data_IF_802372067241
#
_entry.id   IF_802372067241
#
_cell.length_a   1.000
_cell.length_b   1.000
_cell.length_c   1.000
_cell.angle_alpha   90.00
_cell.angle_beta   90.00
_cell.angle_gamma   90.00
#
_symmetry.space_group_name_H-M   'P 1'
#
loop_
_entity.id
_entity.type
_entity.pdbx_description
1 polymer ?
#
# COMPACT_ATOMS: atom_id res chain seq x y z
N UNK A 1 37.30 -43.35 26.92
CA UNK A 1 38.00 -41.80 26.51
C UNK A 1 36.97 -41.00 26.07
N UNK A 2 36.74 -40.13 27.00
CA UNK A 2 36.99 -38.58 26.94
C UNK A 2 35.93 -37.83 26.02
N UNK A 3 35.44 -36.37 26.16
CA UNK A 3 35.10 -35.66 27.39
C UNK A 3 33.94 -35.07 27.22
N UNK A 4 33.15 -34.73 28.63
CA UNK A 4 32.84 -33.94 29.12
C UNK A 4 32.73 -32.16 28.46
N UNK A 5 31.95 -31.54 28.21
CA UNK A 5 32.07 -30.32 28.20
C UNK A 5 30.50 -29.53 28.51
N UNK A 6 30.60 -29.01 29.78
CA UNK A 6 29.75 -28.01 30.24
C UNK A 6 29.35 -26.86 30.13
N UNK A 7 28.02 -26.67 29.46
CA UNK A 7 27.51 -25.75 29.16
C UNK A 7 27.10 -24.84 30.53
N UNK A 8 27.28 -23.65 30.56
CA UNK A 8 26.89 -23.10 32.34
C UNK A 8 25.66 -22.41 32.12
N UNK A 9 25.03 -22.73 32.91
CA UNK A 9 23.49 -21.72 33.19
C UNK A 9 24.15 -20.84 33.74
N UNK A 10 23.10 -19.52 33.35
CA UNK A 10 23.65 -18.22 33.65
C UNK A 10 22.20 -17.66 34.57
N UNK A 11 22.47 -17.56 35.90
CA UNK A 11 21.01 -16.77 36.17
C UNK A 11 20.42 -15.64 36.08
N UNK A 12 19.33 -15.16 35.56
CA UNK A 12 18.56 -14.40 35.30
C UNK A 12 18.86 -12.99 37.01
N UNK A 13 19.12 -12.14 36.60
CA UNK A 13 19.00 -11.03 37.54
C UNK A 13 17.59 -10.12 37.05
N UNK A 14 16.79 -10.79 37.75
CA UNK A 14 15.61 -9.78 37.94
C UNK A 14 15.65 -8.33 38.82
N UNK A 15 15.93 -6.95 37.81
CA UNK A 15 16.40 -5.86 38.28
C UNK A 15 14.56 -5.00 38.62
N UNK A 16 14.85 -3.90 38.91
CA UNK A 16 13.08 -3.34 39.33
C UNK A 16 12.51 -3.01 38.58
N UNK A 17 11.31 -3.16 38.51
CA UNK A 17 10.12 -2.43 37.38
C UNK A 17 10.08 -0.85 37.47
N UNK A 18 10.61 0.06 37.09
CA UNK A 18 10.43 1.43 37.31
C UNK A 18 9.05 1.75 36.87
N UNK A 19 8.10 1.93 37.54
CA UNK A 19 6.90 2.52 37.11
C UNK A 19 6.94 3.51 36.59
N UNK A 20 6.67 3.92 35.10
CA UNK A 20 6.42 5.16 34.13
C UNK A 20 4.83 5.20 34.61
N UNK A 21 5.01 6.84 35.49
CA UNK A 21 4.16 7.66 35.70
C UNK A 21 3.48 7.89 34.59
N UNK A 22 1.99 7.94 34.42
CA UNK A 22 1.54 8.37 33.40
C UNK A 22 1.35 9.38 32.72
N UNK A 23 1.60 9.77 31.41
CA UNK A 23 1.20 10.80 30.90
C UNK A 23 -0.35 11.02 30.56
N UNK A 24 -0.59 12.40 30.67
CA UNK A 24 -2.20 12.38 30.97
C UNK A 24 -2.51 12.73 29.23
N UNK A 25 -3.72 12.31 28.78
CA UNK A 25 -4.29 11.63 27.39
C UNK A 25 -4.99 13.77 27.55
N UNK A 26 -4.40 14.00 26.16
CA UNK A 26 -4.51 15.08 26.09
C UNK A 26 -5.84 15.35 25.62
N UNK A 27 -6.52 15.50 25.29
CA UNK A 27 -8.28 15.69 24.69
C UNK A 27 -7.85 16.77 23.74
N UNK A 28 -8.28 15.74 22.31
CA UNK A 28 -7.87 17.38 21.45
C UNK A 28 -9.67 17.68 21.41
N UNK A 29 -9.77 19.06 22.04
CA UNK A 29 -11.38 19.76 21.77
C UNK A 29 -11.17 20.09 19.88
N UNK A 30 -12.02 19.85 19.58
CA UNK A 30 -12.39 19.91 18.23
C UNK A 30 -13.05 21.23 18.48
N UNK A 31 -12.17 22.37 18.08
CA UNK A 31 -12.74 23.52 17.65
C UNK A 31 -13.33 23.88 16.38
N UNK A 32 -14.93 24.08 16.57
CA UNK A 32 -15.19 24.22 15.10
C UNK A 32 -15.54 25.79 15.45
N UNK A 33 -14.59 26.22 14.15
CA UNK A 33 -14.35 27.86 13.97
C UNK A 33 -15.44 28.11 12.71
N UNK A 34 -16.73 28.43 13.50
CA UNK A 34 -17.70 29.44 13.57
C UNK A 34 -17.58 30.31 11.79
N UNK A 35 -18.25 31.11 11.32
CA UNK A 35 -17.71 31.92 10.50
C UNK A 35 -17.88 33.40 10.81
N UNK A 36 -16.97 34.11 11.11
CA UNK A 36 -17.08 35.69 11.08
C UNK A 36 -17.08 36.71 10.46
N UNK A 37 -17.89 37.28 9.34
CA UNK A 37 -17.66 37.99 8.88
C UNK A 37 -16.95 39.64 9.40
N UNK A 38 -15.90 39.82 8.31
CA UNK A 38 -15.31 41.08 9.13
C UNK A 38 -15.21 41.85 7.60
N UNK A 39 -16.39 42.34 7.73
CA UNK A 39 -15.96 43.52 6.45
C UNK A 39 -15.08 44.90 6.87
N UNK A 40 -13.88 44.68 6.47
CA UNK A 40 -13.46 45.34 6.15
C UNK A 40 -13.53 46.14 4.86
N UNK A 41 -13.50 47.69 4.82
CA UNK A 41 -13.30 48.64 3.65
C UNK A 41 -12.12 48.96 3.17
N UNK A 42 -11.86 48.53 1.65
CA UNK A 42 -10.49 48.79 1.29
C UNK A 42 -10.57 50.19 1.15
N UNK A 43 -9.82 50.96 1.79
CA UNK A 43 -9.07 52.15 1.56
C UNK A 43 -8.62 52.35 0.16
N UNK A 44 -9.35 53.19 -0.64
CA UNK A 44 -9.03 54.15 -1.71
C UNK A 44 -7.72 54.85 -2.06
N UNK A 45 -6.62 53.45 -2.34
CA UNK A 45 -5.46 54.40 -3.25
C UNK A 45 -5.61 54.62 -4.51
N UNK A 46 -5.65 55.92 -4.98
CA UNK A 46 -6.18 56.87 -6.22
C UNK A 46 -4.92 56.15 -6.98
N UNK A 47 -5.35 54.75 -8.09
CA UNK A 47 -5.00 54.74 -8.75
C UNK A 47 -4.13 55.77 -9.83
N UNK A 48 -2.94 55.62 -10.42
CA UNK A 48 -2.61 56.55 -11.28
C UNK A 48 -2.94 56.20 -12.27
N UNK A 49 -3.45 57.14 -13.71
CA UNK A 49 -4.25 56.96 -14.62
C UNK A 49 -3.13 56.12 -15.40
N UNK A 50 -2.92 54.63 -15.69
CA UNK A 50 -2.46 54.14 -16.60
C UNK A 50 -3.30 53.97 -18.09
N UNK A 51 -2.36 54.36 -19.09
CA UNK A 51 -2.86 54.80 -20.53
C UNK A 51 -3.60 53.55 -21.16
N UNK A 52 -4.64 53.17 -22.20
CA UNK A 52 -5.34 52.05 -22.11
C UNK A 52 -4.84 51.66 -22.49
N UNK A 53 -5.22 50.59 -22.05
CA UNK A 53 -4.71 49.11 -22.51
C UNK A 53 -4.81 48.45 -24.05
N UNK A 54 -3.95 48.29 -24.72
CA UNK A 54 -4.17 47.54 -26.10
C UNK A 54 -5.92 46.83 -26.32
N UNK A 55 -6.66 46.46 -27.47
CA UNK A 55 -7.40 45.66 -27.07
C UNK A 55 -6.97 43.59 -26.97
N UNK A 56 -5.58 44.19 -27.53
CA UNK A 56 -5.07 42.82 -27.30
C UNK A 56 -4.12 42.68 -25.70
N UNK A 57 -3.74 43.50 -25.36
CA UNK A 57 -3.57 43.47 -23.58
C UNK A 57 -4.62 43.03 -23.15
N UNK A 58 -5.82 43.80 -23.19
CA UNK A 58 -6.65 42.84 -22.62
C UNK A 58 -7.53 41.27 -22.70
N UNK A 59 -7.38 41.08 -24.36
CA UNK A 59 -7.87 39.66 -24.42
C UNK A 59 -6.02 38.86 -23.70
N UNK A 60 -5.08 39.25 -23.57
CA UNK A 60 -3.76 38.30 -23.06
C UNK A 60 -4.51 38.28 -21.70
N UNK A 61 -4.47 39.19 -20.97
CA UNK A 61 -5.06 39.33 -19.66
C UNK A 61 -6.46 38.52 -19.31
N UNK A 62 -7.59 38.22 -20.17
CA UNK A 62 -8.24 37.69 -20.14
C UNK A 62 -8.00 36.22 -20.04
N UNK A 63 -7.26 35.64 -21.24
CA UNK A 63 -6.47 33.80 -21.81
C UNK A 63 -5.52 34.19 -20.23
N UNK A 64 -5.02 34.71 -19.50
CA UNK A 64 -4.17 33.91 -18.65
C UNK A 64 -4.77 34.21 -17.43
N UNK A 65 -6.08 34.72 -17.21
CA UNK A 65 -7.03 35.09 -15.97
C UNK A 65 -8.14 33.39 -16.00
N UNK A 66 -8.33 33.20 -18.07
CA UNK A 66 -8.81 32.00 -17.49
C UNK A 66 -8.15 30.61 -17.03
N UNK A 67 -6.74 30.74 -17.78
CA UNK A 67 -5.39 29.68 -17.59
C UNK A 67 -5.55 29.23 -15.55
N UNK A 68 -5.51 30.64 -14.83
CA UNK A 68 -5.81 30.73 -13.73
C UNK A 68 -6.82 29.85 -12.97
N UNK A 69 -8.01 29.90 -13.32
CA UNK A 69 -9.30 29.28 -13.01
C UNK A 69 -9.31 27.98 -13.24
N UNK A 70 -8.69 27.25 -14.74
CA UNK A 70 -8.45 26.11 -14.95
C UNK A 70 -7.85 25.23 -14.40
N UNK A 71 -6.40 26.12 -14.01
CA UNK A 71 -5.50 25.65 -12.95
C UNK A 71 -5.95 25.57 -11.57
N UNK A 72 -7.03 26.22 -11.18
CA UNK A 72 -7.82 25.91 -9.77
C UNK A 72 -8.77 24.78 -9.63
N UNK A 73 -9.62 24.58 -10.91
CA UNK A 73 -10.41 23.45 -11.05
C UNK A 73 -10.05 22.28 -11.10
N UNK A 74 -8.49 22.59 -12.02
CA UNK A 74 -7.75 21.26 -12.09
C UNK A 74 -7.51 20.79 -10.71
N UNK A 75 -6.54 21.98 -9.94
CA UNK A 75 -5.91 21.33 -8.66
C UNK A 75 -7.58 20.70 -8.13
N UNK A 76 -8.56 21.32 -7.77
CA UNK A 76 -9.89 20.98 -6.59
C UNK A 76 -10.12 19.39 -7.09
N UNK A 77 -10.01 18.98 -8.72
CA UNK A 77 -10.50 18.04 -8.66
C UNK A 77 -9.50 17.09 -8.08
N UNK A 78 -8.29 16.98 -8.09
CA UNK A 78 -7.53 16.56 -7.56
C UNK A 78 -7.05 16.30 -6.15
N UNK A 79 -7.61 17.52 -5.17
CA UNK A 79 -8.10 17.19 -3.61
C UNK A 79 -8.44 16.14 -3.47
N UNK A 80 -9.48 16.44 -4.59
CA UNK A 80 -10.84 15.28 -4.18
C UNK A 80 -11.30 14.22 -4.67
N UNK A 81 -10.24 13.49 -5.58
CA UNK A 81 -9.74 12.69 -6.02
C UNK A 81 -8.67 11.81 -4.89
N UNK A 82 -7.90 12.19 -4.20
CA UNK A 82 -7.06 12.04 -3.07
C UNK A 82 -7.68 11.83 -2.33
N UNK A 83 -8.69 13.06 -1.35
CA UNK A 83 -9.82 12.25 -0.04
C UNK A 83 -10.29 11.07 -0.67
N UNK A 84 -10.90 10.85 -2.25
CA UNK A 84 -10.71 9.32 -2.29
C UNK A 84 -10.53 8.41 -2.42
N UNK A 85 -9.27 8.31 -2.73
CA UNK A 85 -7.90 7.27 -2.83
C UNK A 85 -7.97 6.86 -1.22
N UNK A 86 -7.80 8.18 -0.28
CA UNK A 86 -7.41 7.78 1.04
C UNK A 86 -8.15 7.25 1.54
N UNK A 87 -9.98 7.40 0.81
CA UNK A 87 -11.20 6.62 2.21
C UNK A 87 -10.66 5.15 1.38
N UNK A 88 -10.53 4.88 0.15
CA UNK A 88 -10.42 3.89 0.15
C UNK A 88 -9.45 2.69 0.40
N UNK A 89 -8.31 3.48 0.64
CA UNK A 89 -7.26 2.69 0.87
C UNK A 89 -7.02 2.17 2.16
N UNK A 90 -8.23 3.03 3.00
CA UNK A 90 -8.17 2.34 4.63
C UNK A 90 -9.30 1.20 4.80
N UNK A 91 -10.12 1.03 3.57
CA UNK A 91 -11.06 0.00 3.29
C UNK A 91 -10.29 -0.83 3.20
N UNK A 92 -9.12 -0.69 2.21
CA UNK A 92 -8.08 -1.89 1.62
C UNK A 92 -7.14 -2.52 2.66
N UNK A 93 -6.79 -1.46 3.43
CA UNK A 93 -6.03 -2.74 4.87
C UNK A 93 -6.94 -2.98 5.53
N UNK A 94 -8.22 -1.98 6.30
CA UNK A 94 -8.85 -3.39 6.84
C UNK A 94 -9.51 -4.93 6.41
N UNK A 95 -9.19 -4.43 5.14
CA UNK A 95 -9.95 -6.17 4.29
C UNK A 95 -8.56 -6.92 4.44
N UNK A 96 -7.28 -6.23 4.33
CA UNK A 96 -6.14 -7.41 4.46
C UNK A 96 -5.89 -7.61 5.84
N UNK A 97 -6.31 -6.81 7.34
CA UNK A 97 -5.86 -6.81 8.45
C UNK A 97 -7.06 -8.29 8.48
N UNK A 98 -8.44 -8.26 7.92
CA UNK A 98 -9.36 -9.20 8.30
C UNK A 98 -9.21 -10.60 7.74
N UNK A 99 -8.59 -10.33 6.69
CA UNK A 99 -8.23 -12.01 5.86
C UNK A 99 -6.77 -12.50 6.33
N UNK A 100 -6.12 -11.54 7.28
CA UNK A 100 -4.92 -12.10 7.89
C UNK A 100 -5.79 -12.68 9.11
N UNK A 101 -6.47 -12.27 10.10
CA UNK A 101 -7.45 -12.77 11.04
C UNK A 101 -8.37 -13.73 10.72
N UNK A 102 -8.58 -14.22 9.22
CA UNK A 102 -9.46 -15.42 8.96
C UNK A 102 -8.21 -16.78 9.26
N UNK A 103 -7.15 -16.09 8.23
CA UNK A 103 -6.47 -17.26 8.06
C UNK A 103 -5.79 -17.48 9.42
N UNK A 104 -5.54 -17.09 10.58
CA UNK A 104 -5.33 -16.99 12.03
C UNK A 104 -6.12 -18.42 12.89
N UNK A 105 -7.91 -17.60 12.44
CA UNK A 105 -8.62 -18.10 12.67
C UNK A 105 -8.65 -19.36 12.17
N UNK A 106 -8.77 -20.21 10.89
CA UNK A 106 -8.72 -21.12 10.15
C UNK A 106 -7.54 -21.95 10.78
N UNK A 107 -5.78 -21.47 11.04
CA UNK A 107 -4.77 -21.81 11.49
C UNK A 107 -5.02 -23.03 12.89
N UNK A 108 -5.60 -21.37 14.01
CA UNK A 108 -6.17 -22.05 15.23
C UNK A 108 -7.06 -23.28 15.23
N UNK A 109 -8.17 -23.45 14.25
CA UNK A 109 -9.27 -24.09 14.26
C UNK A 109 -8.51 -25.72 13.90
N UNK A 110 -7.44 -25.33 12.69
CA UNK A 110 -6.78 -26.79 12.40
C UNK A 110 -6.07 -27.46 13.80
N UNK A 111 -5.55 -26.21 14.31
CA UNK A 111 -4.57 -26.95 15.47
C UNK A 111 -5.63 -27.56 16.50
N UNK A 112 -6.85 -26.87 16.95
CA UNK A 112 -7.89 -27.68 17.99
C UNK A 112 -7.96 -28.98 17.64
N UNK A 113 -8.32 -28.86 16.39
CA UNK A 113 -9.17 -30.18 15.80
C UNK A 113 -7.71 -31.24 15.46
N UNK A 114 -6.70 -30.92 15.18
CA UNK A 114 -5.95 -31.98 15.52
C UNK A 114 -5.62 -32.27 17.14
N UNK A 115 -5.30 -30.99 17.80
CA UNK A 115 -5.67 -31.39 19.20
C UNK A 115 -6.44 -32.52 19.95
N UNK A 116 -7.57 -32.31 19.69
CA UNK A 116 -8.91 -33.10 19.82
C UNK A 116 -8.88 -34.60 19.23
N UNK A 117 -7.63 -34.79 18.00
CA UNK A 117 -7.73 -36.56 17.77
C UNK A 117 -6.66 -36.56 18.67
N UNK A 118 -5.88 -36.03 18.96
CA UNK A 118 -4.54 -36.76 19.63
C UNK A 118 -5.31 -36.93 21.42
N UNK A 119 -6.50 -36.51 21.57
CA UNK A 119 -6.81 -36.55 22.98
C UNK A 119 -7.23 -37.94 22.78
N UNK A 120 -8.60 -37.82 21.42
CA UNK A 120 -8.91 -39.53 21.33
C UNK A 120 -8.21 -40.54 21.41
N UNK A 121 -7.05 -40.31 20.80
CA UNK A 121 -5.81 -41.61 20.58
C UNK A 121 -5.50 -41.81 21.86
N UNK A 122 -5.32 -40.43 22.75
CA UNK A 122 -4.33 -40.93 23.89
C UNK A 122 -5.82 -41.71 25.08
N UNK A 123 -7.08 -41.28 24.99
CA UNK A 123 -7.78 -42.02 25.86
C UNK A 123 -7.60 -43.36 25.35
N UNK A 124 -8.03 -43.67 24.48
CA UNK A 124 -7.77 -44.80 23.77
C UNK A 124 -6.56 -46.12 24.37
N UNK A 125 -5.13 -45.23 24.22
CA UNK A 125 -4.09 -46.32 24.73
C UNK A 125 -4.11 -46.26 26.41
N UNK A 126 -4.71 -44.78 27.08
CA UNK A 126 -5.02 -45.06 28.80
C UNK A 126 -6.03 -46.23 28.75
N UNK A 127 -7.01 -46.38 27.84
CA UNK A 127 -7.84 -47.55 28.41
C UNK A 127 -7.68 -48.54 27.82
N UNK A 128 -6.30 -49.01 26.54
CA UNK A 128 -5.82 -50.00 26.71
C UNK A 128 -4.79 -50.69 27.87
N UNK A 129 -3.95 -49.40 28.08
CA UNK A 129 -3.13 -49.84 29.58
C UNK A 129 -3.95 -49.89 30.45
N UNK A 130 -4.87 -49.99 30.92
CA UNK A 130 -5.68 -50.27 31.88
C UNK A 130 -6.39 -51.62 31.93
N UNK A 131 -6.73 -51.86 30.63
CA UNK A 131 -7.20 -52.92 30.41
C UNK A 131 -6.09 -54.60 30.55
N UNK A 132 -4.87 -54.01 30.02
CA UNK A 132 -3.57 -54.62 30.05
C UNK A 132 -3.40 -54.92 31.43
N UNK A 133 -3.34 -54.13 32.64
CA UNK A 133 -2.93 -53.96 33.43
C UNK A 133 -3.59 -55.07 34.50
N UNK A 134 -4.92 -54.98 34.33
CA UNK A 134 -6.49 -55.63 34.69
C UNK A 134 -6.29 -57.03 34.44
N UNK A 135 -6.16 -57.46 33.06
CA UNK A 135 -6.77 -58.48 32.35
C UNK A 135 -5.50 -59.75 31.84
N UNK A 136 -4.16 -58.83 31.86
CA UNK A 136 -2.98 -59.26 30.67
C UNK A 136 -3.12 -59.30 29.37
N UNK A 137 -2.22 -58.99 28.52
CA UNK A 137 -1.95 -59.01 27.05
C UNK A 137 -2.85 -60.00 26.75
N UNK A 138 -2.83 -61.30 27.24
CA UNK A 138 -3.63 -62.53 26.20
C UNK A 138 -5.10 -62.97 27.39
N UNK A 139 -5.28 -61.66 28.09
CA UNK A 139 -6.81 -61.91 28.70
C UNK A 139 -6.93 -63.35 30.10
N UNK A 140 -5.25 -63.41 30.20
CA UNK A 140 -5.05 -64.90 30.73
C UNK A 140 -4.51 -64.75 32.19
N UNK A 141 -3.42 -63.85 32.20
CA UNK A 141 -2.57 -63.60 33.82
C UNK A 141 -2.97 -61.70 33.86
N UNK A 142 -3.64 -61.36 35.22
CA UNK A 142 -3.47 -60.39 35.21
C UNK A 142 -2.17 -60.08 36.18
N UNK A 143 -1.56 -58.75 35.76
CA UNK A 143 -0.08 -58.22 36.81
C UNK A 143 0.17 -59.06 38.08
N UNK A 144 -0.61 -58.90 38.71
CA UNK A 144 -0.39 -59.93 40.22
C UNK A 144 -0.32 -61.10 40.03
N UNK A 145 -0.97 -62.12 39.03
CA UNK A 145 -1.44 -62.78 38.77
C UNK A 145 0.40 -63.23 38.27
N UNK A 146 0.77 -62.73 37.37
CA UNK A 146 1.76 -62.56 36.74
C UNK A 146 3.06 -63.02 37.68
N UNK A 147 3.34 -62.47 38.39
CA UNK A 147 4.15 -62.29 39.96
C UNK A 147 4.34 -63.75 40.62
N UNK A 148 2.85 -64.49 40.73
CA UNK A 148 2.29 -65.31 41.69
C UNK A 148 2.98 -66.53 41.41
N UNK A 149 2.76 -66.12 39.94
CA UNK A 149 2.64 -67.72 39.33
C UNK A 149 3.98 -67.76 38.93
N UNK A 150 5.19 -67.39 39.44
CA UNK A 150 6.15 -67.99 39.58
C UNK A 150 6.93 -69.19 40.11
N UNK A 151 7.79 -69.68 39.32
CA UNK A 151 7.77 -70.66 39.73
C UNK A 151 9.35 -71.31 40.31
N UNK A 152 10.14 -70.16 40.42
CA UNK A 152 11.14 -70.08 41.04
C UNK A 152 11.27 -69.18 41.42
N UNK A 153 12.97 -68.64 42.70
CA UNK A 153 13.17 -67.01 43.19
C UNK A 153 13.63 -66.26 42.17
N UNK A 154 14.18 -66.80 41.35
CA UNK A 154 15.15 -66.06 40.08
C UNK A 154 14.02 -65.64 39.34
N UNK A 155 13.04 -66.26 38.60
CA UNK A 155 12.08 -66.26 37.84
C UNK A 155 11.23 -64.87 38.40
N UNK A 156 10.92 -64.86 39.76
CA UNK A 156 9.69 -63.91 40.78
C UNK A 156 11.00 -62.37 40.36
N UNK A 157 11.85 -62.62 40.32
CA UNK A 157 12.43 -61.13 40.28
C UNK A 157 13.00 -60.72 38.96
N UNK A 158 12.90 -61.87 37.52
CA UNK A 158 12.80 -61.25 36.25
C UNK A 158 11.63 -61.06 35.99
N UNK A 159 10.80 -61.08 36.55
CA UNK A 159 8.82 -61.14 36.19
C UNK A 159 8.62 -59.56 36.87
N UNK A 160 9.21 -59.14 38.25
CA UNK A 160 9.44 -58.32 38.74
C UNK A 160 10.14 -57.17 37.85
N UNK A 161 11.36 -57.33 37.69
CA UNK A 161 12.28 -56.30 36.76
C UNK A 161 11.71 -55.79 35.70
N UNK A 162 10.66 -56.88 34.92
CA UNK A 162 9.78 -56.32 33.82
C UNK A 162 8.93 -55.84 34.30
N UNK A 163 8.20 -55.84 34.85
CA UNK A 163 6.66 -55.14 35.83
C UNK A 163 7.27 -53.45 36.09
N UNK A 164 8.45 -53.45 36.49
CA UNK A 164 9.44 -52.37 36.67
C UNK A 164 9.05 -51.33 35.74
N UNK A 165 9.81 -51.91 34.72
CA UNK A 165 10.03 -51.65 33.16
C UNK A 165 8.71 -51.45 32.74
N UNK A 166 7.60 -52.16 32.80
CA UNK A 166 6.12 -51.89 31.98
C UNK A 166 5.68 -50.52 33.12
N UNK A 167 5.64 -50.55 33.94
CA UNK A 167 5.32 -49.31 35.26
C UNK A 167 6.01 -47.75 34.97
N UNK A 168 7.40 -48.01 34.33
CA UNK A 168 8.00 -47.11 34.31
C UNK A 168 7.21 -46.30 32.90
N UNK A 169 6.97 -47.39 31.68
CA UNK A 169 6.59 -47.54 30.42
C UNK A 169 4.93 -46.54 30.56
N UNK A 170 4.02 -46.93 31.18
CA UNK A 170 2.58 -46.73 31.98
C UNK A 170 2.60 -44.99 32.26
N UNK A 171 3.64 -45.32 33.58
CA UNK A 171 3.93 -43.85 33.98
C UNK A 171 4.25 -42.89 32.76
N UNK A 172 4.86 -43.05 31.80
CA UNK A 172 5.79 -42.18 30.86
C UNK A 172 4.33 -41.59 30.26
N UNK A 173 3.56 -43.04 29.62
CA UNK A 173 2.10 -42.79 28.48
C UNK A 173 0.97 -41.83 29.55
N UNK A 174 0.54 -41.79 30.78
CA UNK A 174 -0.30 -40.96 31.17
C UNK A 174 0.69 -39.70 31.43
N UNK A 175 1.54 -39.41 31.63
CA UNK A 175 1.96 -38.03 31.55
C UNK A 175 2.03 -37.62 30.10
N UNK A 176 2.27 -38.30 29.14
CA UNK A 176 1.75 -37.90 27.74
C UNK A 176 0.02 -37.70 27.49
N UNK A 177 -0.54 -37.86 28.36
CA UNK A 177 -1.95 -38.20 27.96
C UNK A 177 -1.91 -36.56 28.82
N UNK A 178 -1.58 -36.42 30.09
CA UNK A 178 -1.72 -34.79 30.69
C UNK A 178 -1.59 -34.01 29.85
N UNK A 179 -0.03 -34.18 29.26
CA UNK A 179 0.21 -33.31 27.71
C UNK A 179 -0.27 -32.84 27.05
N UNK A 180 -1.05 -34.03 26.62
CA UNK A 180 -2.02 -33.91 25.28
C UNK A 180 -3.35 -32.98 25.81
N UNK A 181 -3.61 -33.27 27.43
CA UNK A 181 -5.21 -32.55 27.19
C UNK A 181 -4.81 -31.02 27.54
N UNK A 182 -3.41 -30.72 28.45
CA UNK A 182 -2.83 -29.73 28.40
C UNK A 182 -3.42 -28.77 27.37
N UNK A 183 -2.36 -29.01 25.88
CA UNK A 183 -2.39 -28.86 24.42
C UNK A 183 -3.61 -28.94 23.97
N UNK A 184 -4.84 -29.49 24.22
CA UNK A 184 -6.06 -28.74 23.81
C UNK A 184 -6.92 -28.09 24.51
N UNK A 185 -6.74 -27.64 25.46
CA UNK A 185 -6.79 -26.30 26.25
C UNK A 185 -6.34 -25.46 25.93
N UNK A 186 -5.00 -25.55 25.78
CA UNK A 186 -4.16 -24.21 25.00
C UNK A 186 -4.74 -23.67 23.63
N UNK A 187 -4.72 -24.96 22.22
CA UNK A 187 -5.53 -24.65 21.01
C UNK A 187 -6.94 -24.41 21.69
N UNK A 188 -7.97 -24.43 22.42
CA UNK A 188 -9.02 -23.52 22.38
C UNK A 188 -9.03 -22.48 22.90
N UNK A 189 -8.28 -21.75 23.82
CA UNK A 189 -8.34 -20.56 24.09
C UNK A 189 -7.35 -19.85 23.26
N UNK A 190 -6.37 -20.68 22.16
CA UNK A 190 -5.53 -19.66 21.20
C UNK A 190 -6.86 -19.61 20.03
N UNK A 191 -8.00 -20.36 20.01
CA UNK A 191 -8.84 -20.65 18.87
C UNK A 191 -9.71 -19.56 19.24
N UNK A 192 -10.33 -19.45 20.19
CA UNK A 192 -11.45 -18.81 20.75
C UNK A 192 -10.69 -17.15 20.67
N UNK A 193 -9.57 -16.69 20.81
CA UNK A 193 -9.16 -15.56 20.80
C UNK A 193 -8.78 -15.15 19.25
N UNK A 194 -8.31 -16.14 18.40
CA UNK A 194 -8.38 -15.69 17.40
C UNK A 194 -9.58 -15.45 16.58
N UNK A 195 -11.08 -15.95 16.92
CA UNK A 195 -12.10 -15.88 16.43
C UNK A 195 -12.60 -14.24 16.76
N UNK A 196 -12.22 -14.01 18.39
CA UNK A 196 -12.10 -12.89 18.71
C UNK A 196 -11.68 -11.84 17.65
N UNK A 197 -10.69 -11.99 17.27
CA UNK A 197 -9.69 -10.65 16.46
C UNK A 197 -10.66 -10.88 15.25
N UNK A 198 -10.42 -11.97 14.70
CA UNK A 198 -11.39 -12.22 13.13
C UNK A 198 -12.79 -11.28 13.43
N UNK A 199 -13.95 -11.44 14.61
CA UNK A 199 -14.94 -10.74 14.51
C UNK A 199 -14.75 -9.37 14.63
N UNK A 200 -13.84 -8.49 15.36
CA UNK A 200 -13.45 -7.51 15.47
C UNK A 200 -12.58 -6.54 14.00
N UNK A 201 -11.85 -7.70 13.40
CA UNK A 201 -11.43 -7.16 11.89
C UNK A 201 -12.69 -7.24 11.52
N UNK A 202 -13.38 -7.59 11.44
CA UNK A 202 -14.60 -7.70 10.41
C UNK A 202 -15.65 -6.52 10.56
N UNK A 203 -15.68 -6.18 12.01
CA UNK A 203 -16.42 -4.79 12.29
C UNK A 203 -15.66 -3.52 11.75
N UNK A 204 -14.31 -3.69 12.16
CA UNK A 204 -13.33 -2.98 11.53
C UNK A 204 -13.09 -2.22 9.56
N UNK A 205 -13.58 -3.55 8.96
CA UNK A 205 -13.50 -3.55 7.70
C UNK A 205 -14.84 -3.10 7.14
N UNK A 206 -16.03 -3.44 7.51
CA UNK A 206 -17.30 -3.24 7.20
C UNK A 206 -17.81 -1.70 7.54
N UNK A 207 -16.81 -1.26 8.76
CA UNK A 207 -17.24 0.39 8.78
C UNK A 207 -16.39 0.84 7.88
N UNK A 208 -15.18 0.36 7.97
CA UNK A 208 -14.20 1.30 6.82
C UNK A 208 -14.86 1.40 5.18
N UNK A 209 -15.53 0.40 4.76
CA UNK A 209 -16.28 -0.02 3.47
C UNK A 209 -17.33 0.93 3.08
N UNK A 210 -17.78 1.41 4.53
CA UNK A 210 -19.34 1.78 4.57
C UNK A 210 -18.76 3.48 5.05
N UNK A 211 -17.71 3.50 4.97
CA UNK A 211 -16.90 4.57 5.56
C UNK A 211 -16.37 5.79 3.68
N UNK A 212 -16.10 4.27 3.15
CA UNK A 212 -15.62 4.78 1.96
C UNK A 212 -16.31 4.98 0.76
N UNK A 213 -17.40 4.52 1.27
CA UNK A 213 -18.73 4.26 -0.23
C UNK A 213 -19.42 5.70 0.71
N UNK A 214 -19.56 6.16 1.71
CA UNK A 214 -19.71 7.30 2.23
C UNK A 214 -19.33 8.22 1.42
N UNK A 215 -18.29 8.69 1.69
CA UNK A 215 -17.50 9.62 1.29
C UNK A 215 -17.43 9.66 -0.42
N UNK A 216 -17.30 8.39 -0.97
CA UNK A 216 -17.39 8.17 -2.71
C UNK A 216 -19.18 9.01 -3.32
N UNK A 217 -19.97 8.60 -2.53
CA UNK A 217 -21.37 9.38 -2.83
C UNK A 217 -21.58 10.96 -2.28
N UNK A 218 -20.74 11.44 -1.67
CA UNK A 218 -20.77 12.84 -1.08
C UNK A 218 -20.02 13.36 -1.97
N UNK A 219 -19.16 12.97 -2.13
CA UNK A 219 -17.65 13.96 -2.97
C UNK A 219 -18.18 13.48 -5.13
N UNK A 220 -19.16 12.42 -4.92
CA UNK A 220 -19.41 12.47 -6.38
C UNK A 220 -20.03 13.80 -7.34
N UNK A 221 -21.45 14.38 -6.40
CA UNK A 221 -21.72 15.05 -7.05
C UNK A 221 -20.94 16.67 -7.03
N UNK A 222 -20.31 16.70 -6.21
CA UNK A 222 -19.40 17.99 -6.02
C UNK A 222 -18.18 17.80 -6.77
N UNK A 223 -17.71 16.55 -7.27
CA UNK A 223 -16.66 16.36 -8.64
C UNK A 223 -17.13 16.44 -9.79
N UNK A 224 -18.43 16.34 -10.48
CA UNK A 224 -19.36 16.45 -11.30
C UNK A 224 -19.51 17.95 -11.86
N UNK A 225 -19.95 18.68 -10.47
CA UNK A 225 -19.98 20.04 -10.29
C UNK A 225 -18.55 21.11 -11.03
N UNK A 226 -17.47 20.23 -10.45
CA UNK A 226 -16.39 21.24 -11.12
C UNK A 226 -15.65 20.45 -11.88
N UNK A 227 -16.12 19.34 -12.60
CA UNK A 227 -15.43 18.64 -13.95
C UNK A 227 -16.60 19.78 -15.06
N UNK A 228 -17.69 19.61 -14.81
CA UNK A 228 -18.33 21.01 -15.55
C UNK A 228 -18.04 21.99 -15.85
N UNK A 229 -17.89 22.41 -14.44
CA UNK A 229 -16.86 23.64 -14.68
C UNK A 229 -16.12 23.70 -15.43
N UNK A 230 -14.77 23.18 -15.59
CA UNK A 230 -13.49 23.25 -15.87
C UNK A 230 -13.57 23.00 -17.20
N UNK A 231 -14.43 22.19 -17.65
CA UNK A 231 -14.82 21.65 -18.83
C UNK A 231 -15.89 22.98 -19.67
N UNK A 232 -16.32 24.03 -18.85
CA UNK A 232 -17.28 25.23 -19.50
C UNK A 232 -15.73 26.06 -19.37
N UNK A 233 -14.74 25.95 -18.75
CA UNK A 233 -13.33 26.94 -18.81
C UNK A 233 -12.88 26.71 -19.95
N UNK A 234 -12.42 24.99 -20.49
CA UNK A 234 -11.43 24.76 -21.19
C UNK A 234 -12.00 25.63 -22.39
N UNK A 235 -13.52 25.43 -22.82
CA UNK A 235 -14.25 26.34 -24.44
C UNK A 235 -13.49 27.84 -23.98
N UNK A 236 -14.20 28.34 -22.49
CA UNK A 236 -14.11 30.11 -22.79
C UNK A 236 -12.19 29.92 -22.95
N UNK A 237 -11.74 29.12 -22.47
CA UNK A 237 -10.20 29.59 -22.59
C UNK A 237 -9.72 29.18 -23.96
N UNK A 238 -10.41 28.32 -24.73
CA UNK A 238 -10.08 28.20 -26.34
C UNK A 238 -10.99 29.38 -27.45
N UNK A 239 -11.71 29.80 -26.40
CA UNK A 239 -12.60 30.95 -27.74
C UNK A 239 -11.77 32.40 -27.12
N UNK A 240 -10.83 32.66 -25.81
CA UNK A 240 -10.58 33.46 -25.51
C UNK A 240 -8.90 33.46 -26.60
N UNK A 241 -8.43 32.48 -26.52
CA UNK A 241 -7.27 32.07 -27.15
C UNK A 241 -7.08 32.38 -28.73
N UNK A 242 -8.63 32.22 -29.25
CA UNK A 242 -8.67 32.37 -30.69
C UNK A 242 -8.93 34.14 -30.99
N UNK A 243 -9.80 34.43 -30.15
CA UNK A 243 -10.45 35.69 -30.11
C UNK A 243 -8.26 36.75 -30.22
N UNK A 244 -7.82 36.27 -29.13
CA UNK A 244 -6.21 36.89 -29.02
C UNK A 244 -5.39 36.79 -30.42
N UNK A 245 -5.30 35.34 -30.69
CA UNK A 245 -4.56 35.02 -32.06
C UNK A 245 -5.55 35.70 -33.11
N UNK A 246 -6.58 36.07 -33.16
CA UNK A 246 -7.29 36.60 -34.01
C UNK A 246 -6.85 38.38 -34.14
N UNK A 247 -6.82 38.86 -32.94
CA UNK A 247 -6.41 40.62 -32.54
C UNK A 247 -4.81 40.43 -32.85
N UNK A 248 -3.94 38.80 -32.83
CA UNK A 248 -2.76 38.89 -33.44
C UNK A 248 -2.49 39.04 -35.33
N UNK A 249 -3.63 38.85 -35.69
CA UNK A 249 -3.62 39.01 -37.22
C UNK A 249 -2.88 37.32 -37.96
N UNK A 250 -3.43 36.68 -37.08
CA UNK A 250 -3.72 35.35 -37.52
C UNK A 250 -4.50 34.38 -38.44
N UNK A 251 -4.05 34.14 -39.80
CA UNK A 251 -5.10 33.87 -40.59
C UNK A 251 -6.58 32.83 -40.70
N UNK A 252 -5.58 31.69 -39.50
CA UNK A 252 -6.94 30.55 -38.76
C UNK A 252 -6.59 31.12 -37.27
N UNK A 253 -7.30 31.49 -36.86
CA UNK A 253 -7.11 31.67 -35.24
C UNK A 253 -6.94 30.03 -34.19
N UNK A 254 -8.30 29.56 -35.08
CA UNK A 254 -8.54 28.04 -34.40
C UNK A 254 -7.72 26.94 -34.58
N UNK A 255 -7.06 27.13 -35.96
CA UNK A 255 -5.58 25.89 -36.48
C UNK A 255 -4.68 26.58 -35.50
N UNK A 256 -4.24 27.82 -35.38
CA UNK A 256 -3.00 28.55 -34.97
C UNK A 256 -3.05 27.93 -33.31
N UNK A 257 -4.23 27.89 -32.58
CA UNK A 257 -4.76 28.04 -31.29
C UNK A 257 -4.41 26.35 -30.97
N UNK A 258 -5.21 25.21 -31.83
CA UNK A 258 -4.68 23.84 -31.95
C UNK A 258 -3.15 23.80 -31.97
N UNK A 259 -2.89 24.16 -32.58
CA UNK A 259 -1.01 23.96 -33.28
C UNK A 259 -0.57 24.77 -31.64
N UNK A 260 -1.08 25.82 -31.07
CA UNK A 260 -0.17 26.17 -29.89
C UNK A 260 -0.35 25.15 -28.88
N UNK A 261 -1.25 24.92 -28.75
CA UNK A 261 -1.72 23.84 -27.54
C UNK A 261 -0.94 22.34 -27.52
N UNK A 262 -1.05 22.05 -29.58
CA UNK A 262 0.08 20.78 -29.76
C UNK A 262 1.19 20.98 -29.56
N UNK A 263 1.65 21.95 -30.03
CA UNK A 263 3.21 22.62 -29.49
C UNK A 263 4.05 22.69 -28.26
N UNK A 264 2.70 23.22 -27.26
CA UNK A 264 2.80 22.88 -25.95
C UNK A 264 2.70 21.68 -25.32
N UNK A 265 2.45 20.85 -26.17
CA UNK A 265 2.16 18.89 -26.11
C UNK A 265 2.84 18.19 -26.83
N UNK A 266 4.19 18.59 -27.57
CA UNK A 266 5.49 17.97 -28.46
C UNK A 266 6.28 18.29 -27.37
N UNK A 267 7.25 17.14 -27.33
CA UNK A 267 8.00 17.07 -26.28
C UNK A 267 9.54 16.53 -27.46
N UNK A 268 10.31 16.12 -26.51
CA UNK A 268 11.91 15.92 -27.36
C UNK A 268 11.88 14.71 -27.79
N UNK A 269 12.17 14.30 -28.91
CA UNK A 269 12.03 13.25 -29.56
C UNK A 269 13.35 11.96 -28.56
N UNK A 270 12.33 11.12 -27.97
CA UNK A 270 12.10 10.18 -27.04
C UNK A 270 12.75 9.91 -25.77
N UNK A 271 12.94 11.30 -25.19
CA UNK A 271 13.65 11.26 -24.04
C UNK A 271 12.23 11.96 -22.74
N UNK A 272 12.11 11.35 -21.80
CA UNK A 272 11.34 10.93 -20.86
C UNK A 272 10.95 12.75 -20.59
N UNK A 273 12.37 13.61 -20.40
CA UNK A 273 12.07 14.68 -19.99
C UNK A 273 13.53 15.51 -20.77
N UNK A 274 13.51 16.68 -21.08
CA UNK A 274 15.09 17.33 -20.86
C UNK A 274 15.04 18.05 -19.51
N UNK A 275 15.97 17.63 -19.22
CA UNK A 275 16.63 17.74 -17.64
C UNK A 275 17.95 17.38 -17.15
N UNK A 276 18.49 17.17 -16.20
CA UNK A 276 19.90 16.77 -15.52
C UNK A 276 18.97 15.49 -14.62
N UNK A 277 20.15 14.50 -14.75
CA UNK A 277 19.58 13.18 -14.00
C UNK A 277 19.80 13.82 -12.54
N UNK A 278 19.38 13.47 -11.50
CA UNK A 278 20.05 14.23 -10.03
C UNK A 278 19.78 12.86 -9.01
N UNK A 279 18.97 12.03 -9.39
CA UNK A 279 18.76 10.63 -8.16
C UNK A 279 19.02 9.31 -9.54
N UNK A 280 19.55 8.90 -8.85
CA UNK A 280 19.58 7.58 -9.42
C UNK A 280 18.70 6.18 -8.59
N UNK A 281 18.10 5.08 -9.55
CA UNK A 281 17.59 4.39 -8.88
C UNK A 281 18.42 3.48 -8.01
N UNK A 282 17.90 3.06 -6.77
CA UNK A 282 18.81 2.42 -5.92
C UNK A 282 18.55 2.65 -4.30
N UNK A 283 19.41 1.95 -3.48
CA UNK A 283 19.07 2.26 -1.96
C UNK A 283 19.21 3.54 -1.82
N UNK A 284 18.73 4.16 -1.01
CA UNK A 284 19.02 5.97 -0.23
C UNK A 284 18.22 5.90 0.98
N UNK A 285 19.41 6.46 2.15
CA UNK A 285 18.87 6.71 3.18
C UNK A 285 17.87 6.06 3.99
N UNK A 286 17.85 4.72 3.54
CA UNK A 286 17.12 3.60 4.62
C UNK A 286 15.95 3.02 3.62
N UNK A 287 15.86 4.06 2.41
CA UNK A 287 14.28 3.21 1.54
C UNK A 287 14.92 3.31 -0.06
N UNK A 288 13.99 2.61 -0.67
CA UNK A 288 14.49 2.13 -2.34
C UNK A 288 14.30 3.11 -2.73
N UNK A 289 14.76 4.03 -3.82
CA UNK A 289 14.32 4.48 -4.75
C UNK A 289 14.10 3.60 -6.08
N UNK A 290 12.63 3.85 -6.35
CA UNK A 290 12.28 2.72 -7.31
C UNK A 290 12.43 3.44 -9.02
N UNK A 291 13.06 4.54 -9.04
CA UNK A 291 12.96 5.44 -10.36
C UNK A 291 14.02 5.82 -10.75
N UNK A 292 14.70 6.99 -11.34
CA UNK A 292 15.32 8.12 -11.84
C UNK A 292 14.54 9.49 -11.63
N UNK A 293 15.15 10.21 -11.14
CA UNK A 293 14.74 11.41 -10.60
C UNK A 293 15.92 12.80 -11.83
N UNK A 294 14.80 12.92 -12.62
CA UNK A 294 15.12 14.35 -13.85
C UNK A 294 15.28 15.60 -13.49
N UNK A 295 15.97 16.30 -13.10
CA UNK A 295 15.70 17.64 -12.58
C UNK A 295 15.28 18.64 -13.48
N UNK A 296 14.30 19.20 -13.95
CA UNK A 296 13.88 20.39 -14.75
C UNK A 296 12.87 20.80 -14.19
N UNK A 297 12.79 22.56 -14.40
CA UNK A 297 11.62 23.06 -14.30
C UNK A 297 10.13 22.88 -14.67
N UNK A 298 9.46 23.19 -13.74
CA UNK A 298 7.80 23.21 -13.85
C UNK A 298 7.42 23.58 -14.80
N UNK A 299 6.82 22.91 -15.89
CA UNK A 299 6.33 23.19 -17.23
C UNK A 299 7.19 22.63 -18.30
N UNK A 300 7.96 21.75 -18.25
CA UNK A 300 9.14 21.19 -18.86
C UNK A 300 7.95 20.08 -19.80
N UNK A 301 8.16 19.74 -20.95
CA UNK A 301 7.76 18.16 -21.48
C UNK A 301 7.72 17.27 -21.06
N UNK A 302 6.83 16.51 -20.50
CA UNK A 302 6.97 14.86 -20.54
C UNK A 302 6.76 14.27 -21.48
N UNK A 303 7.79 13.50 -22.47
CA UNK A 303 7.05 12.44 -23.71
C UNK A 303 7.03 11.12 -23.06
N UNK A 304 6.94 10.85 -24.12
CA UNK A 304 6.72 8.90 -23.81
C UNK A 304 8.03 8.71 -25.02
N UNK A 305 8.78 7.64 -24.18
CA UNK A 305 10.34 6.78 -24.77
C UNK A 305 9.66 6.15 -25.84
N UNK A 306 8.65 5.43 -26.63
CA UNK A 306 8.15 4.00 -26.88
C UNK A 306 7.07 4.45 -27.41
N UNK A 307 6.18 4.16 -28.81
CA UNK A 307 4.78 3.92 -29.02
C UNK A 307 3.77 3.18 -27.50
N UNK A 308 2.58 3.69 -27.33
CA UNK A 308 1.82 2.63 -26.30
C UNK A 308 0.50 2.95 -25.88
N UNK A 309 0.32 2.47 -24.98
CA UNK A 309 -1.50 2.76 -24.32
C UNK A 309 -1.38 3.49 -22.93
N UNK A 310 -2.21 4.56 -23.19
CA UNK A 310 -2.20 5.42 -21.32
C UNK A 310 -2.68 4.13 -20.72
N UNK A 311 -2.56 3.62 -19.41
CA UNK A 311 -3.67 2.99 -18.68
C UNK A 311 -4.06 3.69 -17.86
N UNK A 312 -3.05 4.70 -17.27
CA UNK A 312 -3.67 6.00 -15.76
C UNK A 312 -3.38 7.18 -16.16
N UNK A 313 -3.92 8.04 -16.29
CA UNK A 313 -3.34 9.53 -16.28
C UNK A 313 -4.04 10.15 -15.38
N UNK A 314 -3.33 10.37 -14.01
CA UNK A 314 -4.47 11.15 -12.72
C UNK A 314 -3.79 11.11 -11.50
N UNK A 315 -4.49 11.61 -10.47
CA UNK A 315 -3.82 11.21 -9.25
C UNK A 315 -2.95 9.99 -8.72
N UNK A 316 -1.89 9.66 -8.01
CA UNK A 316 -0.96 8.83 -7.86
C UNK A 316 -0.15 9.15 -6.05
N UNK A 317 -0.63 8.53 -5.41
CA UNK A 317 0.15 8.52 -3.83
C UNK A 317 1.32 8.38 -4.39
N UNK A 318 2.08 9.24 -3.66
CA UNK A 318 3.44 9.18 -3.60
C UNK A 318 3.81 10.66 -4.38
N UNK A 319 3.51 10.26 -5.84
CA UNK A 319 3.66 10.73 -7.09
C UNK A 319 2.75 12.20 -7.10
N UNK A 320 1.99 12.31 -6.50
CA UNK A 320 0.84 13.75 -6.80
C UNK A 320 0.16 13.45 -7.92
N UNK A 321 0.80 13.85 -9.03
CA UNK A 321 -0.05 13.01 -10.20
C UNK A 321 1.12 12.31 -10.88
N UNK A 322 0.61 11.03 -11.73
CA UNK A 322 1.32 10.40 -12.30
C UNK A 322 0.41 9.81 -13.94
N UNK A 323 1.50 9.81 -15.15
CA UNK A 323 0.97 9.15 -15.92
C UNK A 323 1.30 7.48 -15.71
N UNK A 324 1.01 6.61 -16.81
CA UNK A 324 1.21 5.33 -16.72
C UNK A 324 1.24 4.89 -18.47
N UNK A 325 1.72 4.35 -18.92
CA UNK A 325 1.70 4.24 -20.24
C UNK A 325 2.58 2.77 -20.35
N UNK A 326 1.57 1.72 -21.31
CA UNK A 326 1.85 0.32 -21.62
C UNK A 326 2.36 0.15 -23.21
N UNK A 327 3.83 -0.17 -23.22
CA UNK A 327 4.52 -0.05 -24.62
C UNK A 327 4.08 -1.86 -24.91
N UNK A 328 4.38 -1.91 -26.40
CA UNK A 328 4.58 -2.98 -27.00
C UNK A 328 5.15 -4.55 -26.27
N UNK A 329 5.85 -4.55 -25.53
CA UNK A 329 6.89 -5.80 -25.31
C UNK A 329 5.96 -5.66 -23.35
N UNK A 330 5.00 -4.81 -23.03
CA UNK A 330 4.27 -5.07 -21.80
C UNK A 330 4.84 -4.83 -20.81
N UNK A 331 5.66 -3.58 -20.95
CA UNK A 331 6.53 -2.87 -20.13
C UNK A 331 5.78 -1.52 -19.88
N UNK A 332 5.72 -1.08 -18.78
CA UNK A 332 5.05 0.26 -18.60
C UNK A 332 6.42 1.18 -17.74
N UNK A 333 6.06 2.64 -18.19
CA UNK A 333 6.92 3.73 -17.80
C UNK A 333 5.75 4.09 -16.94
N UNK A 334 6.50 4.74 -15.66
CA UNK A 334 5.44 5.53 -15.13
C UNK A 334 6.65 7.22 -15.06
N UNK A 335 5.75 8.54 -15.14
CA UNK A 335 6.14 9.48 -14.90
C UNK A 335 5.10 10.35 -13.88
N UNK A 336 6.02 10.49 -13.07
CA UNK A 336 5.70 11.05 -11.31
C UNK A 336 5.67 12.25 -11.04
N UNK A 337 5.34 12.99 -10.01
CA UNK A 337 5.15 14.94 -9.76
C UNK A 337 5.09 15.79 -11.10
N UNK A 338 4.06 15.14 -11.66
CA UNK A 338 3.24 15.97 -13.21
C UNK A 338 2.51 17.01 -12.70
N UNK A 339 2.86 17.98 -13.28
CA UNK A 339 2.22 19.35 -13.46
C UNK A 339 0.66 19.38 -13.60
N UNK A 340 0.91 19.12 -15.00
CA UNK A 340 -0.57 18.73 -15.82
C UNK A 340 0.00 17.84 -16.94
N UNK A 341 -1.38 17.28 -16.89
CA UNK A 341 -1.53 16.01 -18.32
C UNK A 341 -2.23 16.35 -19.64
N UNK A 342 -1.95 15.68 -20.77
CA UNK A 342 -2.73 16.33 -22.04
C UNK A 342 -3.24 14.81 -22.76
N UNK A 343 -2.95 13.47 -21.31
CA UNK A 343 -3.78 12.26 -22.26
C UNK A 343 -4.91 11.32 -21.09
N UNK A 344 -5.48 10.94 -21.66
CA UNK A 344 -6.46 10.70 -21.05
C UNK A 344 -6.07 8.41 -20.94
N UNK A 345 -6.97 7.91 -20.06
CA UNK A 345 -7.04 6.42 -20.06
C UNK A 345 -7.37 5.78 -21.31
N UNK A 346 -6.43 4.99 -21.99
CA UNK A 346 -7.17 4.09 -23.33
C UNK A 346 -6.31 5.02 -24.22
N UNK A 347 -6.27 5.88 -24.18
CA UNK A 347 -5.41 6.98 -25.53
C UNK A 347 -4.00 5.79 -25.73
N UNK A 348 -3.70 6.10 -27.21
CA UNK A 348 -2.55 5.38 -27.87
C UNK A 348 -1.98 6.82 -28.02
N UNK A 349 -0.68 6.39 -27.71
CA UNK A 349 0.58 7.50 -27.71
C UNK A 349 1.27 6.66 -28.77
N UNK A 350 2.20 7.98 -29.35
CA UNK A 350 3.51 7.58 -29.87
C UNK A 350 5.02 7.88 -29.61
N UNK A 351 5.89 7.35 -30.00
CA UNK A 351 7.36 7.58 -29.19
C UNK A 351 7.28 8.90 -29.54
N UNK A 352 8.09 10.17 -28.61
CA UNK A 352 8.23 11.49 -28.46
C UNK A 352 6.61 12.29 -28.42
N UNK A 353 5.58 12.03 -28.66
CA UNK A 353 4.41 12.65 -27.78
C UNK A 353 4.64 12.68 -26.41
N UNK A 354 4.56 14.53 -26.31
CA UNK A 354 4.42 14.97 -24.72
C UNK A 354 3.04 14.67 -24.80
N UNK A 355 2.27 14.04 -23.00
CA UNK A 355 1.91 13.44 -22.66
C UNK A 355 1.44 14.31 -20.87
N UNK A 356 2.43 15.30 -20.40
CA UNK A 356 2.47 16.14 -19.19
C UNK A 356 3.39 16.79 -19.48
N UNK A 357 3.49 17.68 -18.28
CA UNK A 357 4.29 18.57 -17.88
C UNK A 357 5.27 18.19 -16.42
N UNK A 358 6.65 18.38 -16.47
CA UNK A 358 7.47 18.89 -15.22
C UNK A 358 6.85 19.49 -14.40
N UNK A 359 6.58 18.63 -12.89
CA UNK A 359 5.99 19.60 -12.07
C UNK A 359 6.71 19.42 -10.34
N UNK A 360 6.38 19.29 -8.96
CA UNK A 360 6.49 19.55 -7.88
C UNK A 360 5.69 19.24 -7.25
N UNK A 361 4.78 18.15 -7.83
CA UNK A 361 3.53 17.61 -7.38
C UNK A 361 3.55 16.20 -6.11
N UNK A 362 3.31 16.28 -4.86
CA UNK A 362 3.08 14.58 -3.84
C UNK A 362 4.55 15.35 -3.37
N UNK A 363 5.25 13.70 -3.23
CA UNK A 363 6.51 13.81 -2.40
C UNK A 363 7.78 14.16 -3.20
N UNK A 364 7.68 15.27 -3.10
CA UNK A 364 9.11 16.26 -4.49
C UNK A 364 9.25 17.24 -3.48
N UNK A 365 10.97 16.81 -3.45
CA UNK A 365 11.67 17.89 -2.94
C UNK A 365 12.29 19.37 -3.36
N UNK A 366 11.68 19.04 -4.82
CA UNK A 366 11.90 20.39 -5.72
C UNK A 366 11.34 20.04 -6.99
N UNK A 367 11.30 20.87 -8.09
CA UNK A 367 11.11 20.19 -9.63
C UNK A 367 11.70 19.66 -10.45
N UNK A 368 11.01 18.22 -10.41
CA UNK A 368 12.07 17.21 -11.37
C UNK A 368 10.53 16.13 -11.76
N UNK A 369 11.04 15.65 -13.22
CA UNK A 369 10.45 14.12 -13.30
C UNK A 369 10.91 12.99 -12.31
N UNK A 370 10.40 12.24 -12.06
CA UNK A 370 10.00 11.09 -11.78
C UNK A 370 9.76 9.35 -12.35
N UNK A 371 10.91 9.20 -13.10
CA UNK A 371 10.71 8.17 -14.18
C UNK A 371 11.11 6.55 -13.35
N UNK A 372 10.03 5.19 -14.20
CA UNK A 372 10.32 4.28 -13.42
C UNK A 372 9.65 3.41 -14.53
N UNK A 373 10.16 2.38 -14.44
CA UNK A 373 10.04 1.43 -15.76
C UNK A 373 9.55 0.06 -14.77
N UNK A 374 8.28 -0.62 -15.43
CA UNK A 374 7.76 -1.59 -14.80
C UNK A 374 7.37 -3.00 -15.76
N UNK A 375 7.65 -3.74 -15.17
CA UNK A 375 7.90 -5.13 -15.43
C UNK A 375 6.44 -6.25 -14.83
N UNK A 376 5.55 -6.83 -15.99
CA UNK A 376 4.87 -8.27 -15.41
C UNK A 376 3.92 -7.47 -14.64
N UNK A 377 3.71 -5.40 -14.61
CA UNK A 377 1.50 -4.84 -14.05
C UNK A 377 2.34 -3.37 -13.38
N UNK A 378 1.56 -3.01 -13.17
CA UNK A 378 1.15 -1.65 -13.26
C UNK A 378 2.09 -1.36 -11.56
N UNK A 379 1.91 -1.83 -10.73
CA UNK A 379 2.35 -1.59 -9.60
C UNK A 379 3.38 -2.54 -9.14
N UNK A 380 4.41 -3.61 -10.07
CA UNK A 380 4.74 -4.84 -10.07
C UNK A 380 6.32 -4.81 -10.65
N UNK A 381 7.47 -5.53 -9.94
CA UNK A 381 8.75 -5.09 -10.18
C UNK A 381 9.39 -4.40 -10.76
N UNK A 382 9.69 -3.22 -10.25
CA UNK A 382 9.94 -1.56 -10.61
C UNK A 382 11.71 -2.01 -10.82
N UNK A 383 11.97 -1.76 -11.91
CA UNK A 383 13.84 -2.36 -12.26
C UNK A 383 14.34 -0.93 -12.53
N UNK A 384 15.54 -0.64 -12.76
CA UNK A 384 16.52 0.55 -13.34
C UNK A 384 16.08 1.04 -14.25
N UNK A 385 15.86 2.07 -14.80
CA UNK A 385 15.26 2.59 -15.88
C UNK A 385 16.17 3.03 -16.89
N UNK A 386 17.62 3.06 -16.32
CA UNK A 386 18.93 3.05 -17.29
C UNK A 386 19.40 2.31 -18.49
N UNK A 387 19.27 1.05 -17.84
CA UNK A 387 19.66 -0.13 -19.36
C UNK A 387 18.23 0.23 -20.13
N UNK A 388 16.72 0.73 -19.45
CA UNK A 388 16.18 0.44 -20.05
C UNK A 388 15.94 1.58 -21.29
N UNK A 389 16.19 2.74 -20.64
CA UNK A 389 16.48 4.12 -21.87
C UNK A 389 17.20 3.96 -22.89
N UNK A 390 18.37 3.01 -22.36
CA UNK A 390 20.15 2.80 -23.45
C UNK A 390 19.21 2.23 -24.32
N UNK A 391 18.58 0.52 -23.91
CA UNK A 391 18.14 0.25 -25.20
C UNK A 391 17.07 0.58 -25.96
N UNK A 392 16.41 1.37 -25.47
CA UNK A 392 15.54 2.46 -26.55
C UNK A 392 16.50 3.51 -27.14
N UNK A 393 17.63 3.29 -27.26
CA UNK A 393 18.39 4.66 -27.70
C UNK A 393 18.56 6.30 -26.83
N UNK A 394 18.40 6.41 -25.61
CA UNK A 394 18.12 7.32 -24.76
C UNK A 394 19.72 7.21 -23.75
N UNK A 395 19.94 8.42 -23.54
CA UNK A 395 20.75 8.41 -22.65
C UNK A 395 20.81 10.13 -22.30
N UNK A 396 20.96 10.38 -20.97
CA UNK A 396 20.95 11.21 -20.19
C UNK A 396 22.02 12.26 -19.97
N UNK A 397 22.93 11.71 -20.24
CA UNK A 397 24.45 12.64 -19.98
C UNK A 397 24.77 12.41 -18.84
N UNK A 398 24.23 11.28 -17.36
CA UNK A 398 24.75 11.66 -16.34
C UNK A 398 24.95 10.07 -16.06
N UNK A 399 25.85 10.11 -15.22
CA UNK A 399 26.17 8.50 -14.53
C UNK A 399 25.45 8.24 -13.60
N UNK A 400 24.76 6.95 -13.63
CA UNK A 400 24.59 5.74 -12.56
C UNK A 400 24.70 4.38 -13.38
#
# INVERSE_FOLDING_TARGET
MATLHHLKTLPARVGPVRRFLGVPRRAVVVAAVVGGLLAGTPAAFAAPAVAGSSEQGQLAAEVARIEQLLTAAEEQLQRMTVEAEAAADAALVARAELATAQAEADATAAELATAQADVATAEDDVATLGREAYMGADNRYGDVELLLDAQSPTELLQRAATMDRLGDQRAARLTEFLAVEQRVQEADQAARAAVTRLDEAARVAAEAEAAANAHLVAAQAEYDAVAAEKAALDEQYRAAGERLLASQGAADPAAAFTARLDARAQGTTGMPAAGRLTSCYGARWGTMHQGIDIAAPIGTPISVPEDGVVLQAGPASGFGQAVYVQHGDGQITLYGHVNRFFVTAGQVVTAGQQIAEVGNRGQSTGPHLHFEVHQGGLYANRVNPMPWLAQHGISLGGGC
#
